data_IF_396718899547
#
_entry.id   IF_396718899547
#
_cell.length_a   1.000
_cell.length_b   1.000
_cell.length_c   1.000
_cell.angle_alpha   90.00
_cell.angle_beta   90.00
_cell.angle_gamma   90.00
#
_symmetry.space_group_name_H-M   'P 1'
#
loop_
_entity.id
_entity.type
_entity.pdbx_description
1 polymer ?
#
# COMPACT_ATOMS: atom_id res chain seq x y z
N UNK A 1 9.31 11.26 5.10
CA UNK A 1 8.20 12.02 4.54
C UNK A 1 6.91 10.62 4.38
N UNK A 2 5.71 11.68 3.68
CA UNK A 2 4.61 10.33 3.78
C UNK A 2 4.61 10.13 2.23
N UNK A 3 4.10 9.44 1.75
CA UNK A 3 4.12 9.13 0.44
C UNK A 3 2.80 8.44 0.24
N UNK A 4 1.76 9.14 -0.53
CA UNK A 4 0.73 8.59 -0.92
C UNK A 4 0.66 7.72 -2.38
N UNK A 5 -0.09 6.75 -2.59
CA UNK A 5 0.08 5.69 -4.14
C UNK A 5 -1.06 5.12 -3.76
N UNK A 6 -1.87 5.35 -5.61
CA UNK A 6 -2.78 5.03 -5.71
C UNK A 6 -1.96 3.24 -6.29
N UNK A 7 -2.19 1.85 -5.92
CA UNK A 7 -2.07 0.83 -6.09
C UNK A 7 -2.91 -0.36 -6.29
N UNK A 8 -3.03 -0.30 -7.94
CA UNK A 8 -3.21 -2.15 -7.99
C UNK A 8 -2.53 -2.74 -8.64
N UNK A 9 -2.44 -4.00 -8.09
CA UNK A 9 -0.96 -4.71 -8.02
C UNK A 9 -1.78 -6.08 -7.90
N UNK A 10 -1.49 -7.26 -7.74
CA UNK A 10 -1.10 -8.69 -6.73
C UNK A 10 0.03 -9.19 -7.30
N UNK A 11 -0.14 -9.99 -6.26
CA UNK A 11 1.45 -11.10 -5.94
C UNK A 11 1.23 -12.70 -5.92
N UNK A 12 1.84 -13.56 -6.53
CA UNK A 12 1.27 -15.25 -6.86
C UNK A 12 1.83 -15.17 -5.64
N UNK A 13 1.55 -16.37 -4.38
CA UNK A 13 1.82 -16.72 -3.84
C UNK A 13 2.67 -15.83 -2.52
N UNK A 14 2.94 -14.50 -2.44
CA UNK A 14 3.67 -13.73 -2.36
C UNK A 14 3.22 -12.16 -1.52
N UNK A 15 3.57 -11.74 -0.82
CA UNK A 15 3.63 -9.97 -0.82
C UNK A 15 4.02 -9.07 -1.91
N UNK A 16 2.38 -8.23 -1.41
CA UNK A 16 2.98 -6.88 -2.80
C UNK A 16 3.39 -6.15 -2.03
N UNK A 17 4.74 -5.62 -2.75
CA UNK A 17 5.63 -5.34 -2.63
C UNK A 17 5.80 -3.47 -3.30
N UNK A 18 6.37 -2.61 -2.74
CA UNK A 18 6.09 -0.94 -3.40
C UNK A 18 7.24 0.00 -2.84
N UNK A 19 8.42 0.35 -3.93
CA UNK A 19 9.40 1.24 -2.83
C UNK A 19 10.24 0.05 -2.22
N UNK A 20 10.74 -1.15 -1.71
CA UNK A 20 11.31 -2.23 -1.49
C UNK A 20 10.09 -2.05 0.32
N UNK A 21 8.96 -1.23 0.23
CA UNK A 21 8.14 -1.75 1.41
C UNK A 21 6.89 -2.51 1.19
N UNK A 22 6.46 -3.62 2.32
CA UNK A 22 5.76 -4.55 2.13
C UNK A 22 4.52 -3.84 2.49
N UNK A 23 4.17 -4.09 1.55
CA UNK A 23 2.13 -3.28 1.49
C UNK A 23 0.97 -3.84 1.82
N UNK A 24 1.22 -5.13 1.27
CA UNK A 24 0.20 -6.46 1.98
C UNK A 24 0.70 -7.62 1.72
N UNK A 25 0.26 -8.44 3.02
CA UNK A 25 0.55 -9.87 2.30
C UNK A 25 -1.00 -10.61 3.51
N UNK A 26 -1.10 -11.43 2.48
CA UNK A 26 -1.93 -12.77 2.55
C UNK A 26 -0.84 -14.27 2.75
N UNK A 27 -1.34 -14.97 3.79
CA UNK A 27 -0.98 -16.17 3.49
C UNK A 27 -1.67 -17.47 3.15
N UNK A 28 -2.67 -17.37 2.40
CA UNK A 28 -3.33 -18.20 1.82
C UNK A 28 -4.30 -17.64 1.37
N UNK A 29 -5.71 -18.63 0.57
CA UNK A 29 -6.90 -17.63 -0.39
C UNK A 29 -7.67 -17.12 0.33
N UNK A 30 -7.92 -17.11 1.58
CA UNK A 30 -9.15 -17.17 2.66
C UNK A 30 -8.39 -16.30 3.89
N UNK A 31 -6.93 -15.98 4.07
CA UNK A 31 -6.60 -15.50 5.23
C UNK A 31 -7.27 -13.69 4.97
N UNK A 32 -7.81 -13.38 4.23
CA UNK A 32 -7.62 -11.93 3.64
C UNK A 32 -6.52 -11.06 3.73
N UNK A 33 -5.82 -10.47 3.50
CA UNK A 33 -4.31 -9.73 3.62
C UNK A 33 -4.31 -8.60 4.53
N UNK A 34 -3.52 -8.67 4.99
CA UNK A 34 -3.00 -7.44 6.12
C UNK A 34 -1.68 -6.81 5.63
N UNK A 35 -1.86 -5.12 6.19
CA UNK A 35 -1.21 -4.21 5.90
C UNK A 35 0.40 -4.36 6.05
N UNK A 36 1.43 -4.11 5.70
CA UNK A 36 2.51 -3.97 5.97
C UNK A 36 3.42 -2.66 7.11
N UNK A 37 4.07 -2.88 7.75
CA UNK A 37 4.06 -1.95 9.12
C UNK A 37 4.44 -0.21 8.02
N UNK A 38 3.57 0.66 8.87
CA UNK A 38 3.63 1.73 8.41
C UNK A 38 3.28 2.03 7.17
N UNK A 39 2.09 1.46 6.68
CA UNK A 39 1.18 1.82 5.68
C UNK A 39 -0.19 1.85 6.51
N UNK A 40 -0.71 2.97 5.82
CA UNK A 40 -2.33 3.73 6.17
C UNK A 40 -2.98 3.33 5.02
N UNK A 41 -4.47 1.91 5.01
CA UNK A 41 -5.27 2.32 4.21
C UNK A 41 -5.94 3.71 4.36
N UNK A 42 -6.07 4.33 3.32
CA UNK A 42 -6.96 5.40 3.20
C UNK A 42 -8.22 4.73 2.27
N UNK A 43 -8.67 4.47 0.97
CA UNK A 43 -9.46 4.27 0.73
C UNK A 43 -9.62 2.56 -0.30
N UNK A 44 -10.25 2.15 -0.84
CA UNK A 44 -10.29 0.51 -1.54
C UNK A 44 -9.89 -0.55 -0.37
N UNK A 45 -9.36 -2.00 -1.51
CA UNK A 45 -8.92 -2.79 -0.60
C UNK A 45 -7.58 -3.57 -0.77
N UNK A 46 -8.04 -4.31 0.21
CA UNK A 46 -6.88 -5.28 0.66
C UNK A 46 -6.78 -6.59 0.75
N UNK A 47 -6.61 -7.84 -0.22
CA UNK A 47 -7.38 -9.01 -0.07
C UNK A 47 -6.24 -10.04 0.02
N UNK A 48 -7.22 -11.18 -0.32
CA UNK A 48 -6.58 -12.91 -0.50
C UNK A 48 -7.30 -13.07 -2.14
N UNK A 49 -6.75 -13.56 -2.71
CA UNK A 49 -7.44 -14.78 -3.44
C UNK A 49 -7.18 -15.75 -4.80
N UNK A 50 -7.51 -15.96 -5.86
CA UNK A 50 -7.48 -17.27 -6.34
C UNK A 50 -7.74 -18.52 -5.56
N UNK A 51 -6.89 -19.45 -5.32
CA UNK A 51 -7.53 -20.69 -5.08
C UNK A 51 -6.88 -21.51 -3.74
N UNK A 52 -6.83 -22.54 -3.25
CA UNK A 52 -5.79 -22.65 -1.93
C UNK A 52 -4.67 -23.19 -2.47
N UNK A 53 -4.78 -23.79 -3.72
CA UNK A 53 -3.10 -24.45 -4.37
C UNK A 53 -2.36 -23.19 -4.87
N UNK A 54 -2.77 -22.17 -5.64
CA UNK A 54 -2.80 -21.29 -6.06
C UNK A 54 -3.30 -19.81 -5.91
N UNK A 55 -2.95 -19.17 -4.18
CA UNK A 55 -3.24 -18.25 -3.82
C UNK A 55 -2.50 -16.34 -3.93
N UNK A 56 -3.24 -15.67 -4.37
CA UNK A 56 -2.58 -14.48 -4.29
C UNK A 56 -2.77 -13.28 -3.26
N UNK A 57 -1.86 -12.69 -3.16
CA UNK A 57 -1.82 -11.35 -2.57
C UNK A 57 -2.46 -10.02 -3.28
N UNK A 58 -3.74 -9.45 -2.96
CA UNK A 58 -4.18 -8.41 -4.14
C UNK A 58 -4.21 -7.04 -3.38
N UNK A 59 -3.73 -6.26 -3.68
CA UNK A 59 -4.28 -4.52 -3.52
C UNK A 59 -4.48 -3.58 -4.71
N UNK A 60 -5.90 -3.42 -4.56
CA UNK A 60 -6.45 -2.38 -5.51
C UNK A 60 -7.10 -1.26 -4.33
N UNK A 61 -5.85 -0.41 -4.07
CA UNK A 61 -6.09 0.49 -2.88
C UNK A 61 -5.22 1.71 -2.87
N UNK A 62 -6.06 2.87 -2.30
CA UNK A 62 -4.93 4.49 -1.75
C UNK A 62 -4.31 3.95 -0.53
N UNK A 63 -3.02 4.05 -0.53
CA UNK A 63 -2.32 3.57 0.77
C UNK A 63 -1.29 5.02 0.55
N UNK A 64 -0.92 5.34 2.37
CA UNK A 64 -0.05 6.30 2.80
C UNK A 64 1.63 5.48 3.31
N UNK A 65 2.56 5.64 2.26
CA UNK A 65 3.57 4.68 2.97
C UNK A 65 4.18 5.50 3.85
N UNK A 66 4.27 5.62 5.06
CA UNK A 66 5.26 6.33 6.41
C UNK A 66 6.51 6.36 6.30
N UNK A 67 7.38 7.03 6.50
CA UNK A 67 8.57 7.17 6.53
C UNK A 67 9.58 7.12 5.27
N UNK A 68 8.90 7.18 3.77
CA UNK A 68 10.19 7.45 3.11
C UNK A 68 10.62 8.52 2.91
N UNK A 69 11.82 7.46 2.51
CA UNK A 69 13.27 8.30 2.28
C UNK A 69 13.27 9.13 0.92
N UNK A 70 13.84 10.16 1.06
CA UNK A 70 13.36 10.94 -0.16
C UNK A 70 13.65 10.65 -1.74
N UNK A 71 15.09 10.30 -1.54
CA UNK A 71 15.35 9.63 -3.39
C UNK A 71 14.44 7.93 -3.44
N UNK A 72 13.72 7.90 -2.52
CA UNK A 72 12.20 6.74 -3.39
C UNK A 72 11.43 7.42 -3.57
N UNK A 73 11.05 8.40 -2.54
CA UNK A 73 9.39 9.36 -3.08
C UNK A 73 9.84 9.98 -4.35
N UNK A 74 11.13 10.53 -5.04
CA UNK A 74 11.23 10.80 -5.91
C UNK A 74 11.54 10.09 -7.55
N UNK A 75 11.99 9.08 -6.35
CA UNK A 75 12.15 7.76 -7.97
C UNK A 75 10.93 7.65 -8.41
N UNK A 76 9.46 7.39 -7.36
CA UNK A 76 8.27 6.87 -7.34
C UNK A 76 7.89 8.15 -8.69
N UNK A 77 7.89 9.20 -8.36
CA UNK A 77 7.45 10.39 -9.33
C UNK A 77 8.08 10.53 -10.56
N UNK A 78 9.13 10.29 -10.48
CA UNK A 78 9.49 10.29 -12.13
C UNK A 78 9.85 8.61 -12.98
N UNK A 79 10.10 7.86 -12.28
CA UNK A 79 10.25 6.64 -12.57
C UNK A 79 8.80 5.67 -12.77
N UNK A 80 8.37 5.72 -11.93
CA UNK A 80 7.23 4.84 -11.03
C UNK A 80 7.56 3.57 -10.74
N UNK A 81 6.50 3.21 -10.23
CA UNK A 81 7.07 1.76 -9.86
C UNK A 81 5.80 0.64 -10.35
N UNK A 82 6.06 -0.72 -10.76
CA UNK A 82 5.15 -1.71 -11.35
C UNK A 82 3.98 -1.83 -10.40
N UNK A 83 2.77 -1.53 -10.77
CA UNK A 83 1.61 -1.52 -10.19
C UNK A 83 1.09 -0.53 -9.36
N UNK A 84 1.82 0.71 -9.24
CA UNK A 84 1.48 1.90 -9.08
C UNK A 84 1.18 3.09 -9.96
N UNK A 85 -0.40 3.55 -9.90
CA UNK A 85 -0.58 4.02 -11.09
C UNK A 85 -0.44 5.92 -10.38
N UNK A 86 -0.43 6.16 -9.51
CA UNK A 86 -0.63 7.17 -9.39
C UNK A 86 0.37 7.98 -7.53
N UNK A 87 1.10 8.61 -7.32
CA UNK A 87 2.07 9.24 -6.74
C UNK A 87 2.21 10.51 -6.14
N UNK A 88 1.71 10.84 -4.90
CA UNK A 88 1.72 12.61 -4.52
C UNK A 88 2.49 12.26 -2.79
N UNK A 89 2.84 13.35 -2.38
CA UNK A 89 3.43 13.91 -1.06
C UNK A 89 1.77 13.83 -0.24
N UNK A 90 2.09 12.92 0.68
CA UNK A 90 1.01 13.10 1.92
C UNK A 90 1.23 14.42 2.60
N UNK A 91 0.15 15.15 2.86
CA UNK A 91 0.28 16.17 3.88
C UNK A 91 -1.01 15.82 4.73
N UNK A 92 -0.93 15.18 5.85
CA UNK A 92 -2.36 15.17 7.16
C UNK A 92 -2.86 16.56 7.09
N UNK A 93 -4.23 16.45 6.77
CA UNK A 93 -4.94 17.88 7.47
C UNK A 93 -4.93 17.52 9.15
N UNK A 94 -3.59 18.40 9.85
CA UNK A 94 -3.46 18.36 11.39
C UNK A 94 -4.88 19.07 11.92
N UNK A 95 -5.39 19.39 10.89
CA UNK A 95 -7.28 20.09 12.19
C UNK A 95 -7.81 19.05 12.25
N UNK A 96 -8.07 18.81 11.21
CA UNK A 96 -8.83 17.61 11.04
C UNK A 96 -8.71 16.11 12.10
N UNK A 97 -7.33 15.95 11.99
CA UNK A 97 -7.23 14.67 13.23
C UNK A 97 -7.10 15.09 14.29
N UNK A 98 -6.68 16.36 14.78
CA UNK A 98 -7.10 16.70 16.03
C UNK A 98 -8.45 16.78 16.73
N UNK A 99 -9.39 17.32 15.60
CA UNK A 99 -10.79 17.01 16.02
C UNK A 99 -11.67 15.71 16.71
N UNK A 100 -10.39 14.67 16.29
CA UNK A 100 -10.99 12.89 16.12
C UNK A 100 -10.69 12.91 17.76
N UNK A 101 -9.97 12.95 18.70
CA UNK A 101 -8.77 12.38 19.59
C UNK A 101 -9.56 13.44 20.71
N UNK A 102 -10.78 13.02 21.48
CA UNK A 102 -11.07 13.06 22.76
C UNK A 102 -9.77 12.13 23.99
#
# INVERSE_FOLDING_TARGET
MSMQCDIDKDSWRSPVEVAGRLIARAFDRDSGAKLGDGIVLLSGNVTSGGSRANWKTIVSATVVIHDTPRKVYEKALVMGYTGVTDVRLFVPDVEELAEGVD
#
